data_IF_853888687105
#
_entry.id   IF_853888687105
#
_cell.length_a   1.000
_cell.length_b   1.000
_cell.length_c   1.000
_cell.angle_alpha   90.00
_cell.angle_beta   90.00
_cell.angle_gamma   90.00
#
_symmetry.space_group_name_H-M   'P 1'
#
loop_
_entity.id
_entity.type
_entity.pdbx_description
1 polymer ?
#
# COMPACT_ATOMS: atom_id res chain seq x y z
N UNK A 1 -2.99 -38.96 -14.36
CA UNK A 1 -3.54 -38.04 -15.27
C UNK A 1 -2.98 -36.61 -15.14
N UNK A 2 -2.08 -36.61 -15.84
CA UNK A 2 -1.41 -34.50 -15.27
C UNK A 2 -2.01 -33.47 -15.48
N UNK A 3 -3.03 -32.61 -14.73
CA UNK A 3 -3.22 -31.13 -15.36
C UNK A 3 -2.97 -30.69 -14.01
N UNK A 4 -2.25 -30.32 -13.46
CA UNK A 4 -1.64 -28.72 -12.80
C UNK A 4 -1.51 -28.55 -13.89
N UNK A 5 -2.14 -27.14 -14.09
CA UNK A 5 -2.19 -25.64 -14.92
C UNK A 5 -0.64 -25.29 -14.70
N UNK A 6 0.27 -25.31 -15.40
CA UNK A 6 1.38 -24.43 -14.92
C UNK A 6 0.91 -23.22 -15.43
N UNK A 7 0.05 -22.36 -15.05
CA UNK A 7 -0.13 -21.19 -15.31
C UNK A 7 1.34 -20.40 -14.70
N UNK A 8 1.52 -19.22 -15.33
CA UNK A 8 2.86 -18.82 -15.35
C UNK A 8 2.92 -17.63 -13.88
N UNK A 9 2.72 -17.81 -12.88
CA UNK A 9 3.20 -17.62 -11.79
C UNK A 9 4.93 -16.64 -11.26
N UNK A 10 4.33 -15.33 -11.65
CA UNK A 10 4.95 -14.13 -11.02
C UNK A 10 4.40 -13.91 -9.17
N UNK A 11 5.76 -13.97 -8.47
CA UNK A 11 7.21 -14.05 -8.74
C UNK A 11 7.76 -16.06 -8.61
N UNK A 12 8.55 -16.28 -9.27
CA UNK A 12 9.46 -17.75 -8.98
C UNK A 12 10.12 -17.33 -7.80
N UNK A 13 9.98 -18.37 -6.63
CA UNK A 13 10.74 -18.27 -5.44
C UNK A 13 11.11 -19.71 -5.58
N UNK A 14 12.03 -20.68 -5.92
CA UNK A 14 11.87 -21.96 -5.70
C UNK A 14 12.21 -22.97 -4.16
N UNK A 15 11.83 -22.18 -3.09
CA UNK A 15 11.99 -22.91 -1.80
C UNK A 15 11.25 -22.91 -0.93
N UNK A 16 9.73 -21.77 -1.26
CA UNK A 16 9.00 -21.61 -0.34
C UNK A 16 7.40 -22.20 -0.99
N UNK A 17 7.25 -23.05 -0.18
CA UNK A 17 5.75 -23.60 -0.20
C UNK A 17 4.75 -22.07 -0.28
N UNK A 18 4.32 -21.96 -1.54
CA UNK A 18 3.50 -20.46 -1.79
C UNK A 18 1.98 -20.72 -0.44
N UNK A 19 2.13 -19.85 0.80
CA UNK A 19 0.73 -19.24 1.10
C UNK A 19 -0.32 -18.31 0.32
N UNK A 20 -0.97 -19.83 0.27
CA UNK A 20 -2.14 -18.63 -0.61
C UNK A 20 -2.49 -17.56 0.55
N UNK A 21 -2.92 -16.54 0.52
CA UNK A 21 -3.91 -15.57 1.06
C UNK A 21 -5.10 -15.08 0.53
N UNK A 22 -6.31 -15.74 1.14
CA UNK A 22 -7.76 -15.26 0.50
C UNK A 22 -8.19 -13.83 0.70
N UNK A 23 -7.74 -13.61 2.21
CA UNK A 23 -8.48 -11.94 2.49
C UNK A 23 -7.01 -11.58 3.70
N UNK A 24 -7.07 -10.44 4.01
CA UNK A 24 -6.68 -10.09 5.17
C UNK A 24 -7.61 -8.97 6.16
N UNK A 25 -7.49 -8.94 7.36
CA UNK A 25 -8.22 -8.02 8.00
C UNK A 25 -7.26 -8.13 9.98
N UNK A 26 -7.74 -6.54 9.54
CA UNK A 26 -6.78 -6.37 11.18
C UNK A 26 -5.42 -6.59 10.84
N UNK A 27 -4.75 -7.22 12.24
CA UNK A 27 -3.43 -7.68 11.95
C UNK A 27 -3.29 -9.00 11.42
N UNK A 28 -4.33 -9.74 10.73
CA UNK A 28 -4.29 -11.48 10.32
C UNK A 28 -4.59 -10.75 8.85
N UNK A 29 -3.43 -12.34 8.66
CA UNK A 29 -4.14 -12.94 6.87
C UNK A 29 -4.89 -14.09 7.01
N UNK A 30 -5.75 -14.36 6.29
CA UNK A 30 -6.49 -15.38 6.28
C UNK A 30 -5.74 -16.36 4.74
N UNK A 31 -5.51 -17.47 5.07
CA UNK A 31 -5.37 -18.61 3.70
C UNK A 31 -6.48 -19.46 3.89
N UNK A 32 -6.27 -20.54 2.85
CA UNK A 32 -7.29 -21.95 2.84
C UNK A 32 -7.39 -22.42 3.85
N UNK A 33 -8.93 -22.94 4.31
CA UNK A 33 -9.09 -24.00 5.01
C UNK A 33 -9.10 -22.92 6.63
N UNK A 34 -9.06 -21.91 6.28
CA UNK A 34 -9.26 -21.03 7.68
C UNK A 34 -8.30 -20.77 9.06
N UNK A 35 -6.20 -20.54 7.69
CA UNK A 35 -5.21 -20.98 8.35
C UNK A 35 -5.64 -19.39 8.31
N UNK A 36 -5.28 -19.12 9.86
CA UNK A 36 -4.84 -17.34 10.10
C UNK A 36 -3.06 -17.37 10.28
N UNK A 37 -2.78 -16.40 10.05
CA UNK A 37 -1.34 -15.68 10.12
C UNK A 37 -1.86 -14.41 11.07
N UNK A 38 -0.88 -13.94 11.65
CA UNK A 38 -0.55 -12.45 12.50
C UNK A 38 0.59 -12.37 11.62
N UNK A 39 0.48 -10.78 10.90
CA UNK A 39 1.11 -10.47 10.30
C UNK A 39 2.03 -9.37 11.60
N UNK A 40 2.66 -10.02 12.11
CA UNK A 40 3.70 -9.17 13.42
C UNK A 40 4.31 -7.77 12.52
N UNK A 41 4.48 -8.14 11.08
CA UNK A 41 5.17 -7.16 10.52
C UNK A 41 4.62 -6.06 9.82
N UNK A 42 3.52 -6.00 9.82
CA UNK A 42 2.87 -5.40 8.75
C UNK A 42 3.31 -5.53 7.38
N UNK A 43 3.24 -6.34 7.07
CA UNK A 43 3.65 -6.82 5.79
C UNK A 43 5.12 -6.04 5.28
N UNK A 44 5.22 -5.33 4.29
CA UNK A 44 6.94 -4.70 4.22
C UNK A 44 6.85 -3.74 5.29
N UNK A 45 6.56 -3.95 6.52
CA UNK A 45 6.69 -2.77 7.50
C UNK A 45 6.05 -1.25 6.47
N UNK A 46 5.04 -1.93 6.25
CA UNK A 46 3.64 -0.66 5.23
C UNK A 46 2.48 -0.64 5.56
N UNK A 47 1.51 -2.19 6.49
CA UNK A 47 0.63 -1.84 6.87
C UNK A 47 0.57 -1.41 7.97
N UNK A 48 0.30 -0.47 8.55
CA UNK A 48 0.75 0.50 10.25
C UNK A 48 -0.59 0.31 10.52
N UNK A 49 -1.94 0.27 9.74
CA UNK A 49 -3.33 0.63 10.71
C UNK A 49 -3.99 -0.54 10.28
N UNK A 50 -3.42 -1.83 10.00
CA UNK A 50 -4.23 -2.68 10.08
C UNK A 50 -4.81 -3.24 8.54
N UNK A 51 -4.73 -4.30 8.09
CA UNK A 51 -5.65 -4.90 6.55
C UNK A 51 -7.01 -4.35 6.26
N UNK A 52 -7.33 -4.00 5.20
CA UNK A 52 -9.20 -3.62 5.03
C UNK A 52 -9.81 -2.57 5.85
N UNK A 53 -9.38 -1.36 6.01
CA UNK A 53 -9.58 -0.17 6.58
C UNK A 53 -10.61 0.30 5.65
N UNK A 54 -12.37 0.01 6.17
CA UNK A 54 -13.05 0.81 5.23
C UNK A 54 -12.91 2.24 5.19
N UNK A 55 -12.59 3.19 5.98
CA UNK A 55 -11.94 4.29 5.82
C UNK A 55 -11.17 5.07 5.32
N UNK A 56 -10.03 3.76 4.65
CA UNK A 56 -8.99 4.34 3.56
C UNK A 56 -9.58 3.96 2.15
N UNK A 57 -10.51 2.95 2.24
CA UNK A 57 -11.11 2.87 1.02
C UNK A 57 -11.61 3.62 0.37
N UNK A 58 -13.01 4.12 1.58
CA UNK A 58 -13.86 5.25 1.15
C UNK A 58 -13.20 6.76 0.38
N UNK A 59 -12.04 6.90 1.22
CA UNK A 59 -11.42 8.13 1.43
C UNK A 59 -10.57 8.00 -0.15
N UNK A 60 -10.06 6.85 -0.32
CA UNK A 60 -9.37 6.20 -2.17
C UNK A 60 -10.08 6.21 -3.25
N UNK A 61 -11.89 5.69 -3.12
CA UNK A 61 -12.68 5.74 -3.49
C UNK A 61 -13.45 7.13 -3.95
N UNK A 62 -13.61 8.37 -2.92
CA UNK A 62 -13.40 9.51 -3.12
C UNK A 62 -12.71 10.39 -3.85
N UNK A 63 -11.21 9.90 -3.73
CA UNK A 63 -10.13 11.11 -4.35
C UNK A 63 -10.35 10.16 -6.20
N UNK A 64 -10.30 8.81 -6.25
CA UNK A 64 -10.08 8.58 -7.80
C UNK A 64 -11.53 8.86 -8.24
N UNK A 65 -12.63 9.06 -7.91
CA UNK A 65 -13.95 9.39 -8.68
C UNK A 65 -13.73 11.22 -8.86
N UNK A 66 -13.17 11.66 -8.29
CA UNK A 66 -12.65 13.42 -8.63
C UNK A 66 -11.54 13.16 -9.57
N UNK A 67 -10.44 12.98 -9.28
CA UNK A 67 -9.48 12.60 -10.65
C UNK A 67 -9.03 11.07 -10.44
N UNK A 68 -8.44 10.64 -11.39
CA UNK A 68 -7.59 9.49 -10.93
C UNK A 68 -6.02 9.58 -11.46
N UNK A 69 -5.77 11.10 -12.14
CA UNK A 69 -4.58 11.49 -12.39
C UNK A 69 -4.15 12.84 -12.84
N UNK A 70 -3.40 13.61 -12.22
CA UNK A 70 -3.05 14.98 -12.28
C UNK A 70 -1.38 15.20 -12.51
N UNK A 71 -0.74 15.26 -13.83
CA UNK A 71 0.33 15.57 -13.61
C UNK A 71 1.18 16.27 -12.96
N UNK A 72 2.49 16.30 -12.04
CA UNK A 72 2.86 16.75 -11.16
C UNK A 72 3.29 18.64 -11.15
N UNK A 73 3.47 18.84 -12.28
CA UNK A 73 3.69 20.39 -12.46
C UNK A 73 2.23 20.96 -11.86
N UNK A 74 0.92 19.93 -12.20
CA UNK A 74 -0.22 20.78 -12.16
C UNK A 74 -0.99 20.40 -10.28
N UNK A 75 -1.09 21.74 -9.64
CA UNK A 75 -2.16 21.29 -8.53
C UNK A 75 -3.06 20.27 -8.19
N UNK A 76 -3.92 20.23 -7.15
CA UNK A 76 -5.15 19.17 -6.71
C UNK A 76 -5.51 19.53 -5.53
N UNK A 77 -6.26 19.06 -5.04
CA UNK A 77 -6.68 19.37 -3.83
C UNK A 77 -6.28 18.35 -3.48
N UNK A 78 -6.21 17.35 -3.51
CA UNK A 78 -5.69 16.08 -2.91
C UNK A 78 -3.87 16.37 -2.56
N UNK A 79 -2.79 16.87 -3.01
CA UNK A 79 -2.02 16.96 -2.93
C UNK A 79 -1.88 18.48 -2.25
N UNK A 80 -2.54 18.99 -2.14
CA UNK A 80 -2.94 20.74 -1.31
C UNK A 80 -2.80 20.09 0.29
N UNK A 81 -4.03 19.14 0.20
CA UNK A 81 -4.39 18.71 1.72
C UNK A 81 -3.00 18.29 2.50
N UNK A 82 -2.30 16.98 1.59
CA UNK A 82 -1.70 16.20 2.01
C UNK A 82 -0.39 17.10 2.61
N UNK A 83 -0.10 18.58 1.81
CA UNK A 83 1.19 19.12 2.03
C UNK A 83 0.76 19.37 3.57
N UNK A 84 -0.62 20.19 3.54
CA UNK A 84 -0.82 21.01 5.05
C UNK A 84 -0.81 20.18 6.33
N UNK A 85 -0.88 18.67 6.03
CA UNK A 85 -1.22 17.62 7.32
C UNK A 85 0.35 17.17 7.64
N UNK A 86 1.51 17.40 6.17
CA UNK A 86 2.62 16.76 6.58
C UNK A 86 2.80 17.65 7.22
N UNK A 87 3.43 19.41 7.03
CA UNK A 87 3.51 20.73 7.41
C UNK A 87 2.85 20.61 8.79
N UNK A 88 1.52 20.48 8.72
CA UNK A 88 0.90 20.71 10.44
C UNK A 88 1.55 19.44 11.74
N UNK A 89 1.97 18.33 11.17
CA UNK A 89 1.88 17.35 11.92
C UNK A 89 2.82 16.62 12.22
N UNK A 90 3.91 16.45 10.56
CA UNK A 90 5.08 15.30 10.99
C UNK A 90 6.53 16.33 10.52
N UNK A 91 6.27 17.26 9.66
CA UNK A 91 7.64 17.47 9.10
C UNK A 91 7.70 18.77 10.48
N UNK A 92 9.90 18.43 10.89
CA UNK A 92 9.90 19.78 11.45
C UNK A 92 9.65 21.02 11.27
N UNK A 93 9.84 22.13 11.66
CA UNK A 93 9.89 23.46 11.17
C UNK A 93 10.40 23.79 10.17
N UNK A 94 11.49 23.38 9.90
CA UNK A 94 12.97 24.13 8.91
C UNK A 94 13.00 23.03 7.43
N UNK A 95 11.82 22.22 7.34
CA UNK A 95 11.47 21.66 6.19
C UNK A 95 10.22 21.99 5.60
N UNK A 96 10.31 22.77 4.29
CA UNK A 96 9.43 23.86 4.13
C UNK A 96 8.56 23.00 2.62
N UNK A 97 9.73 22.12 1.82
CA UNK A 97 9.78 21.55 0.38
C UNK A 97 9.37 20.39 0.90
N UNK A 98 8.42 19.53 0.28
CA UNK A 98 8.47 18.11 -0.27
C UNK A 98 8.54 18.04 -1.64
N UNK A 99 9.12 17.00 -1.93
CA UNK A 99 9.00 16.12 -3.54
C UNK A 99 8.12 14.51 -2.86
N UNK A 100 7.40 14.40 -4.37
CA UNK A 100 6.34 13.12 -3.63
C UNK A 100 6.87 12.02 -5.17
N UNK A 101 7.44 11.29 -4.39
CA UNK A 101 8.13 9.74 -4.66
C UNK A 101 7.09 8.45 -4.64
N UNK A 102 7.52 7.84 -5.69
CA UNK A 102 6.42 6.50 -5.94
C UNK A 102 6.49 5.67 -4.58
N UNK A 103 7.58 5.81 -3.98
CA UNK A 103 8.22 5.03 -3.03
C UNK A 103 9.53 5.41 -2.50
N UNK A 104 10.18 4.57 -1.64
CA UNK A 104 11.22 4.79 -1.13
C UNK A 104 12.82 4.70 -2.06
N UNK A 105 12.71 4.14 -2.43
CA UNK A 105 14.01 3.68 -3.67
C UNK A 105 13.73 5.10 -4.69
N UNK A 106 13.14 5.51 -5.23
CA UNK A 106 12.73 6.57 -5.67
C UNK A 106 13.09 8.14 -5.03
N UNK A 107 12.79 8.16 -3.79
CA UNK A 107 12.85 9.08 -2.52
C UNK A 107 14.59 9.61 -2.62
N UNK A 108 15.19 8.27 -2.77
CA UNK A 108 16.79 8.25 -2.61
C UNK A 108 17.33 8.62 -3.59
N UNK A 109 17.08 8.30 -4.59
CA UNK A 109 17.75 8.71 -6.11
C UNK A 109 17.38 10.20 -6.22
N UNK A 110 16.61 10.57 -5.91
CA UNK A 110 16.02 12.04 -5.95
C UNK A 110 16.84 13.35 -5.53
#
# INVERSE_FOLDING_TARGET
MNNKSNTELWPSFPTLDRVYIEKAEGAYLYGKDQFKILDAAGGAIVVNIGHSRKEVADAIYNAITNSSYILPPWSCPERESLMTELRAHWLPTHLNRVHLSSGGSEANET
#
